data_IF_198526323159
#
_entry.id   IF_198526323159
#
_cell.length_a   1.000
_cell.length_b   1.000
_cell.length_c   1.000
_cell.angle_alpha   90.00
_cell.angle_beta   90.00
_cell.angle_gamma   90.00
#
_symmetry.space_group_name_H-M   'P 1'
#
loop_
_entity.id
_entity.type
_entity.pdbx_description
1 polymer ?
#
# COMPACT_ATOMS: atom_id res chain seq x y z
N UNK A 1 -19.05 23.67 -20.19
CA UNK A 1 -18.57 23.70 -19.03
C UNK A 1 -19.08 22.85 -18.11
N UNK A 2 -18.76 21.76 -18.77
CA UNK A 2 -19.04 20.52 -18.34
C UNK A 2 -18.66 20.16 -17.03
N UNK A 3 -19.33 20.43 -15.49
CA UNK A 3 -18.31 19.48 -14.32
C UNK A 3 -19.04 18.43 -14.19
N UNK A 4 -18.53 17.87 -14.67
CA UNK A 4 -18.32 16.35 -14.36
C UNK A 4 -18.85 15.54 -13.01
N UNK A 5 -19.52 16.16 -12.36
CA UNK A 5 -20.07 15.68 -10.89
C UNK A 5 -20.91 13.74 -10.67
N UNK A 6 -19.82 13.20 -10.50
CA UNK A 6 -20.73 11.93 -10.18
C UNK A 6 -21.44 12.30 -8.78
N UNK A 7 -22.72 11.92 -9.28
CA UNK A 7 -23.64 12.14 -8.36
C UNK A 7 -23.88 10.37 -8.42
N UNK A 8 -24.55 10.51 -7.09
CA UNK A 8 -25.62 9.26 -6.53
C UNK A 8 -25.10 7.90 -6.54
N UNK A 9 -23.74 7.73 -5.96
CA UNK A 9 -23.25 6.42 -6.11
C UNK A 9 -23.83 5.70 -4.82
N UNK A 10 -24.70 4.47 -5.22
CA UNK A 10 -25.47 3.62 -5.06
C UNK A 10 -24.64 2.22 -5.20
N UNK A 11 -24.09 1.13 -4.16
CA UNK A 11 -24.24 -0.32 -4.25
C UNK A 11 -24.73 -0.82 -5.26
N UNK A 12 -24.22 -1.02 -6.43
CA UNK A 12 -24.98 -1.66 -8.18
C UNK A 12 -25.05 -0.89 -8.51
N UNK A 13 -25.34 0.69 -8.36
CA UNK A 13 -25.68 1.15 -9.92
C UNK A 13 -24.48 2.58 -9.96
N UNK A 14 -24.07 2.28 -11.10
CA UNK A 14 -23.06 3.55 -11.81
C UNK A 14 -23.79 4.63 -12.41
N UNK A 15 -24.08 5.75 -13.05
CA UNK A 15 -24.56 6.27 -13.92
C UNK A 15 -23.43 7.35 -13.86
N UNK A 16 -23.09 7.77 -15.43
CA UNK A 16 -21.99 8.77 -15.81
C UNK A 16 -23.34 9.67 -16.67
N UNK A 17 -22.90 10.97 -16.21
CA UNK A 17 -23.41 11.94 -16.92
C UNK A 17 -23.13 11.98 -18.60
N UNK A 18 -23.55 12.14 -19.70
CA UNK A 18 -23.84 12.51 -21.11
C UNK A 18 -23.48 14.13 -20.88
N UNK A 19 -22.92 14.10 -22.20
CA UNK A 19 -22.38 15.62 -22.51
C UNK A 19 -23.58 16.35 -23.11
N UNK A 20 -24.69 15.74 -22.99
CA UNK A 20 -26.07 16.40 -23.23
C UNK A 20 -26.90 16.37 -21.91
N UNK A 21 -26.47 15.95 -20.56
CA UNK A 21 -26.90 15.99 -19.31
C UNK A 21 -27.78 14.65 -18.90
N UNK A 22 -27.85 14.01 -20.10
CA UNK A 22 -28.31 12.16 -19.86
C UNK A 22 -27.76 11.58 -19.18
N UNK A 23 -28.31 10.65 -18.29
CA UNK A 23 -26.96 9.78 -17.60
C UNK A 23 -27.37 8.63 -18.85
N UNK A 24 -25.93 7.70 -18.61
CA UNK A 24 -26.13 6.36 -19.04
C UNK A 24 -26.31 5.30 -17.99
N UNK A 25 -27.30 4.75 -18.16
CA UNK A 25 -27.19 3.70 -17.11
C UNK A 25 -26.97 2.65 -17.77
N UNK A 26 -26.27 1.72 -16.68
CA UNK A 26 -25.75 0.29 -17.71
C UNK A 26 -26.71 -0.39 -17.96
N UNK A 27 -26.32 -0.96 -19.47
CA UNK A 27 -27.50 -1.95 -20.17
C UNK A 27 -27.82 -2.82 -19.18
N UNK A 28 -29.27 -2.97 -19.05
CA UNK A 28 -30.60 -3.07 -17.79
C UNK A 28 -30.40 -4.59 -18.25
N UNK A 29 -29.61 -5.49 -19.15
CA UNK A 29 -29.33 -6.80 -18.82
C UNK A 29 -27.96 -7.47 -18.66
N UNK A 30 -26.93 -7.41 -17.45
CA UNK A 30 -26.03 -7.71 -17.11
C UNK A 30 -26.26 -9.33 -17.44
N UNK A 31 -26.10 -10.15 -18.34
CA UNK A 31 -25.67 -11.37 -18.56
C UNK A 31 -25.15 -12.04 -17.34
N UNK A 32 -26.01 -12.95 -16.26
CA UNK A 32 -25.78 -13.12 -14.96
C UNK A 32 -24.42 -14.03 -15.90
N UNK A 33 -23.24 -14.04 -15.26
CA UNK A 33 -21.76 -14.55 -15.09
C UNK A 33 -22.82 -15.86 -14.91
N UNK A 34 -22.63 -16.62 -15.96
CA UNK A 34 -22.60 -18.59 -15.43
C UNK A 34 -21.60 -18.96 -14.70
N UNK A 35 -20.43 -18.24 -14.77
CA UNK A 35 -18.99 -18.44 -13.87
C UNK A 35 -18.55 -17.82 -12.45
N UNK A 36 -18.89 -18.31 -11.65
CA UNK A 36 -18.01 -17.95 -10.23
C UNK A 36 -16.84 -17.22 -10.39
N UNK A 37 -16.41 -15.81 -10.57
CA UNK A 37 -15.24 -15.75 -10.15
C UNK A 37 -14.04 -16.26 -9.76
N UNK A 38 -12.76 -16.54 -10.00
CA UNK A 38 -11.91 -17.60 -9.63
C UNK A 38 -11.07 -16.57 -9.11
N UNK A 39 -10.44 -17.00 -7.63
CA UNK A 39 -9.62 -16.22 -6.99
C UNK A 39 -8.53 -16.97 -6.75
N UNK A 40 -7.24 -16.72 -7.65
CA UNK A 40 -6.17 -17.00 -7.02
C UNK A 40 -5.26 -16.49 -6.18
N UNK A 41 -5.04 -17.26 -5.57
CA UNK A 41 -4.42 -16.80 -4.16
C UNK A 41 -3.25 -17.58 -4.03
N UNK A 42 -2.04 -17.10 -4.20
CA UNK A 42 -0.49 -17.49 -3.60
C UNK A 42 -0.08 -17.42 -2.72
N UNK A 43 0.43 -18.55 -1.67
CA UNK A 43 0.58 -18.29 -0.32
C UNK A 43 1.48 -18.25 0.15
N UNK A 44 2.45 -17.56 -0.97
CA UNK A 44 3.76 -16.62 -0.61
C UNK A 44 4.14 -15.41 -1.39
N UNK A 45 4.96 -14.19 -0.84
CA UNK A 45 5.32 -13.31 -1.91
C UNK A 45 6.53 -13.36 -2.35
N UNK A 46 6.81 -14.27 -2.88
CA UNK A 46 8.30 -14.48 -3.45
C UNK A 46 9.07 -13.47 -4.06
N UNK A 47 8.65 -12.58 -4.78
CA UNK A 47 9.18 -11.23 -4.79
C UNK A 47 8.37 -10.11 -4.60
N UNK A 48 8.69 -8.77 -3.99
CA UNK A 48 8.17 -7.94 -3.60
C UNK A 48 7.66 -7.06 -4.97
N UNK A 49 6.23 -6.21 -4.81
CA UNK A 49 6.13 -5.57 -5.63
C UNK A 49 6.32 -4.59 -5.39
N UNK A 50 7.22 -3.43 -6.40
CA UNK A 50 7.39 -2.06 -6.28
C UNK A 50 7.55 -1.20 -7.23
N UNK A 51 7.45 0.45 -6.93
CA UNK A 51 7.50 1.02 -7.80
C UNK A 51 7.83 0.99 -8.92
N UNK A 52 7.77 0.63 -10.41
CA UNK A 52 8.51 0.66 -11.79
C UNK A 52 8.76 2.00 -12.05
N UNK A 53 8.04 3.28 -11.83
CA UNK A 53 8.84 4.26 -12.37
C UNK A 53 8.63 4.96 -10.90
N UNK A 54 9.55 6.31 -11.37
CA UNK A 54 9.61 7.30 -10.14
C UNK A 54 9.23 8.47 -10.78
N UNK A 55 8.45 9.71 -10.57
CA UNK A 55 8.15 11.23 -11.20
C UNK A 55 7.82 12.13 -10.03
N UNK A 56 8.76 13.33 -10.19
CA UNK A 56 8.66 14.36 -9.49
C UNK A 56 7.01 14.92 -9.28
N UNK A 57 6.32 14.80 -10.38
CA UNK A 57 4.90 14.82 -10.94
C UNK A 57 3.67 14.08 -10.20
N UNK A 58 4.08 12.82 -9.69
CA UNK A 58 3.18 11.93 -8.73
C UNK A 58 2.55 12.27 -7.57
N UNK A 59 1.95 12.16 -6.94
CA UNK A 59 1.17 12.40 -5.34
C UNK A 59 2.96 12.13 -4.04
N UNK A 60 3.83 10.52 -4.65
CA UNK A 60 4.60 10.27 -3.65
C UNK A 60 5.92 10.57 -4.56
N UNK A 61 5.77 12.00 -4.80
CA UNK A 61 7.12 12.69 -5.19
C UNK A 61 8.16 11.68 -5.47
N UNK A 62 9.02 11.22 -6.90
CA UNK A 62 10.34 10.30 -6.70
C UNK A 62 10.40 9.71 -5.18
N UNK A 63 9.18 8.87 -4.91
CA UNK A 63 9.48 7.47 -3.59
C UNK A 63 9.57 6.11 -4.25
N UNK A 64 10.38 5.48 -3.60
CA UNK A 64 10.18 3.69 -4.20
C UNK A 64 9.47 3.25 -3.02
N UNK A 65 8.74 2.67 -3.54
CA UNK A 65 7.42 2.17 -2.45
C UNK A 65 7.92 0.72 -2.91
N UNK A 66 7.58 0.11 -2.06
CA UNK A 66 7.94 -1.58 -2.00
C UNK A 66 7.04 -2.06 -1.21
N UNK A 67 6.14 -2.83 -1.77
CA UNK A 67 5.25 -3.71 -0.45
C UNK A 67 6.00 -4.91 -0.24
N UNK A 68 5.89 -4.99 1.29
CA UNK A 68 6.66 -5.98 1.89
C UNK A 68 5.65 -6.95 2.61
N UNK A 69 4.10 -6.84 2.89
CA UNK A 69 3.44 -7.43 2.70
C UNK A 69 1.86 -7.54 2.26
N UNK A 70 1.14 -8.25 2.32
CA UNK A 70 -0.33 -8.40 1.57
C UNK A 70 -1.46 -9.14 2.69
N UNK A 71 -2.10 -8.45 3.09
CA UNK A 71 -3.15 -8.94 4.23
C UNK A 71 -3.27 -8.23 5.01
N UNK A 72 -4.32 -8.82 5.92
CA UNK A 72 -4.26 -8.47 7.41
C UNK A 72 -4.68 -9.52 8.18
N UNK A 73 -4.06 -9.85 9.67
CA UNK A 73 -4.47 -10.84 10.21
C UNK A 73 -5.77 -10.46 11.45
N UNK A 74 -5.95 -9.11 11.19
CA UNK A 74 -7.17 -8.74 11.93
C UNK A 74 -8.50 -8.63 11.35
N UNK A 75 -9.58 -8.51 12.07
CA UNK A 75 -10.34 -8.87 11.57
C UNK A 75 -11.18 -7.60 12.33
N UNK A 76 -11.27 -6.27 11.56
CA UNK A 76 -11.72 -5.18 11.95
C UNK A 76 -12.91 -4.89 10.99
N UNK A 77 -13.93 -4.84 12.12
CA UNK A 77 -15.62 -5.08 10.78
C UNK A 77 -15.84 -3.84 9.91
N UNK A 78 -14.67 -2.88 10.01
CA UNK A 78 -14.97 -1.86 9.32
C UNK A 78 -13.85 -1.63 8.01
N UNK A 79 -13.03 -2.67 7.58
CA UNK A 79 -12.18 -3.07 7.14
C UNK A 79 -12.12 -4.12 5.97
N UNK A 80 -12.24 -3.39 4.86
CA UNK A 80 -12.20 -4.57 4.02
C UNK A 80 -10.72 -5.30 3.60
N UNK A 81 -10.31 -4.40 3.89
CA UNK A 81 -8.61 -5.09 3.01
C UNK A 81 -8.27 -6.66 3.71
N UNK A 82 -8.55 -7.15 5.24
CA UNK A 82 -8.52 -8.10 5.98
C UNK A 82 -9.14 -9.21 5.08
N UNK A 83 -10.48 -8.71 4.40
CA UNK A 83 -11.52 -10.05 4.08
C UNK A 83 -11.06 -9.86 2.63
N UNK A 84 -10.60 -8.98 1.99
CA UNK A 84 -9.88 -9.62 0.42
C UNK A 84 -8.41 -9.69 0.06
N UNK A 85 -7.88 -9.81 1.11
CA UNK A 85 -6.43 -10.67 0.94
C UNK A 85 -5.84 -11.37 1.65
N UNK A 86 -6.79 -11.57 2.64
CA UNK A 86 -6.17 -13.44 3.41
C UNK A 86 -6.14 -14.53 2.56
N UNK A 87 -5.08 -15.32 2.67
CA UNK A 87 -4.21 -15.32 4.14
C UNK A 87 -3.09 -14.07 4.22
N UNK A 88 -2.81 -13.67 5.54
CA UNK A 88 -1.91 -12.95 5.27
C UNK A 88 -0.36 -13.45 4.55
N UNK A 89 0.16 -12.72 3.64
CA UNK A 89 1.85 -13.11 3.56
C UNK A 89 2.59 -11.78 3.07
N UNK A 90 3.83 -12.61 3.39
CA UNK A 90 5.15 -11.36 3.82
C UNK A 90 5.95 -12.06 2.87
N UNK A 91 6.67 -10.74 2.37
CA UNK A 91 7.96 -10.89 1.52
C UNK A 91 8.99 -11.38 2.37
N UNK A 92 9.77 -12.41 1.91
CA UNK A 92 11.15 -12.37 2.23
C UNK A 92 12.23 -11.70 2.72
N UNK A 93 12.40 -11.08 3.92
CA UNK A 93 14.16 -10.34 4.52
C UNK A 93 15.07 -9.86 3.40
N UNK A 94 15.63 -11.08 2.64
CA UNK A 94 16.66 -10.71 2.15
C UNK A 94 15.76 -10.41 0.49
N UNK A 95 14.70 -10.61 0.19
CA UNK A 95 13.87 -10.13 -1.22
C UNK A 95 13.48 -8.38 -1.06
N UNK A 96 13.61 -8.27 0.48
CA UNK A 96 12.82 -6.70 0.79
C UNK A 96 14.51 -5.94 0.89
N UNK A 97 15.21 -6.60 1.36
CA UNK A 97 16.94 -5.82 1.41
C UNK A 97 17.01 -5.70 0.04
N UNK A 98 16.63 -6.70 -0.91
CA UNK A 98 17.19 -6.18 -2.28
C UNK A 98 16.66 -5.04 -3.13
N UNK A 99 15.29 -4.87 -2.72
CA UNK A 99 14.59 -3.94 -3.15
C UNK A 99 14.51 -2.57 -2.34
N UNK A 100 15.18 -2.56 -1.46
CA UNK A 100 15.60 -1.70 -0.70
C UNK A 100 16.91 -0.99 -1.69
N UNK A 101 18.04 -1.93 -1.58
CA UNK A 101 18.99 -1.65 -2.07
C UNK A 101 19.21 -1.48 -3.67
N UNK A 102 17.70 -1.94 -4.30
CA UNK A 102 17.85 -1.13 -5.82
C UNK A 102 17.00 -0.03 -5.64
N UNK A 103 16.11 0.15 -4.94
CA UNK A 103 15.44 1.41 -4.99
C UNK A 103 16.62 2.85 -4.74
N UNK A 104 17.12 2.21 -3.98
CA UNK A 104 18.72 3.66 -3.04
C UNK A 104 19.43 3.79 -4.21
N UNK A 105 19.72 3.03 -5.44
CA UNK A 105 20.34 3.24 -6.74
C UNK A 105 19.80 4.70 -7.14
N UNK A 106 18.31 5.11 -7.43
CA UNK A 106 17.69 5.69 -8.09
C UNK A 106 17.39 6.71 -7.12
N UNK A 107 16.74 7.01 -6.09
CA UNK A 107 16.11 7.72 -5.07
C UNK A 107 16.54 7.76 -3.31
N UNK A 108 16.34 8.62 -2.41
CA UNK A 108 16.88 8.66 -1.14
C UNK A 108 15.54 8.20 -0.85
N UNK A 109 14.15 8.04 -1.26
CA UNK A 109 12.90 8.27 -0.46
C UNK A 109 12.42 6.60 -0.75
N UNK A 110 12.24 6.09 -0.05
CA UNK A 110 11.42 4.72 0.57
C UNK A 110 10.43 4.51 1.15
N UNK A 111 9.44 4.16 0.60
CA UNK A 111 8.18 3.97 1.36
C UNK A 111 8.37 2.33 1.44
N UNK A 112 7.64 1.80 2.51
CA UNK A 112 7.31 0.62 2.70
C UNK A 112 5.57 0.04 3.06
N UNK A 113 4.81 -0.16 2.30
CA UNK A 113 3.64 -0.44 1.59
C UNK A 113 3.06 -1.97 2.07
N UNK A 114 1.85 -1.55 3.18
CA UNK A 114 1.17 -2.95 3.12
C UNK A 114 -0.22 -2.61 4.23
N UNK A 115 -1.05 -3.58 4.57
CA UNK A 115 -1.95 -3.40 5.44
C UNK A 115 -2.06 -3.73 7.09
N UNK A 116 -0.48 -4.37 7.16
CA UNK A 116 -0.37 -5.13 8.77
C UNK A 116 1.21 -4.76 8.50
N UNK A 117 2.08 -3.49 8.10
CA UNK A 117 3.33 -3.39 8.02
C UNK A 117 4.13 -3.91 8.74
N UNK A 118 3.50 -3.28 10.46
CA UNK A 118 5.08 -2.89 11.61
C UNK A 118 4.76 -4.62 12.03
N UNK A 119 3.65 -5.52 11.40
CA UNK A 119 3.40 -6.62 11.84
C UNK A 119 4.19 -7.33 10.69
N UNK A 120 5.17 -7.03 10.22
CA UNK A 120 5.94 -7.97 9.75
C UNK A 120 6.78 -8.77 10.56
N UNK A 121 7.42 -10.47 10.36
CA UNK A 121 8.15 -11.01 11.18
C UNK A 121 9.31 -10.46 11.52
N UNK A 122 10.17 -9.47 10.41
CA UNK A 122 11.07 -9.18 9.99
C UNK A 122 11.63 -7.82 10.16
N UNK A 123 10.06 -7.47 10.56
CA UNK A 123 10.26 -5.75 11.01
C UNK A 123 11.04 -4.96 11.34
N UNK A 124 11.33 -5.50 12.69
CA UNK A 124 12.70 -4.85 12.90
C UNK A 124 14.27 -4.72 12.62
N UNK A 125 14.76 -6.17 11.68
CA UNK A 125 16.10 -5.96 10.98
C UNK A 125 15.54 -4.87 9.73
N UNK A 126 14.04 -5.02 8.96
CA UNK A 126 14.39 -3.88 7.79
C UNK A 126 14.65 -2.67 8.35
N UNK A 127 13.87 -2.31 9.98
CA UNK A 127 14.26 -0.79 9.88
C UNK A 127 15.58 -0.82 10.43
N UNK A 128 16.41 -1.58 11.35
CA UNK A 128 17.70 -1.64 11.57
C UNK A 128 18.23 -1.48 9.71
N UNK A 129 18.18 -2.32 9.32
CA UNK A 129 19.28 -2.07 7.62
C UNK A 129 18.87 -0.69 7.03
N UNK A 130 17.49 -0.52 7.12
CA UNK A 130 17.16 1.61 6.77
C UNK A 130 18.16 2.22 7.41
N UNK A 131 18.00 2.07 9.11
CA UNK A 131 18.87 3.01 9.62
C UNK A 131 20.68 2.77 9.46
N UNK A 132 21.00 1.41 9.06
CA UNK A 132 22.59 1.35 8.88
C UNK A 132 22.68 1.99 7.24
N UNK A 133 21.87 2.17 5.98
CA UNK A 133 21.84 2.97 4.86
C UNK A 133 21.82 4.40 5.41
N UNK A 134 20.87 4.88 6.14
CA UNK A 134 20.73 6.12 6.55
C UNK A 134 22.01 6.53 7.46
N UNK A 135 22.75 6.03 8.02
CA UNK A 135 23.85 5.92 8.75
C UNK A 135 25.20 7.12 7.41
N UNK A 136 25.05 5.92 6.21
CA UNK A 136 25.93 6.17 4.83
C UNK A 136 25.92 7.56 4.35
N UNK A 137 24.55 7.59 3.52
CA UNK A 137 23.64 8.87 3.15
C UNK A 137 22.01 8.82 3.40
N UNK A 138 21.53 10.29 3.69
CA UNK A 138 20.37 10.02 3.90
C UNK A 138 19.51 9.31 3.74
N UNK A 139 18.15 8.86 4.01
CA UNK A 139 17.41 8.11 3.67
C UNK A 139 15.72 8.71 3.92
N UNK A 140 14.67 8.89 3.20
CA UNK A 140 13.98 9.64 4.40
C UNK A 140 12.93 8.02 4.05
N UNK A 141 12.28 8.18 4.91
CA UNK A 141 11.33 6.63 5.32
C UNK A 141 9.78 7.24 4.77
N UNK A 142 9.38 6.74 4.24
CA UNK A 142 7.57 6.62 4.97
C UNK A 142 7.31 5.08 5.15
N UNK A 143 6.43 5.31 6.30
CA UNK A 143 5.39 3.96 6.76
C UNK A 143 4.27 4.23 5.87
N UNK A 144 3.35 3.34 5.96
CA UNK A 144 1.65 3.30 5.72
C UNK A 144 1.36 3.40 7.01
N UNK A 145 0.06 3.63 7.54
CA UNK A 145 -0.26 3.73 8.63
C UNK A 145 -0.03 2.80 9.91
N UNK A 146 0.66 3.24 10.85
CA UNK A 146 0.94 1.96 12.06
C UNK A 146 -0.33 1.65 13.09
N UNK A 147 -0.33 0.56 13.56
CA UNK A 147 -1.64 0.16 14.64
C UNK A 147 -0.88 0.72 15.98
N UNK A 148 -1.43 1.28 16.49
CA UNK A 148 -0.75 1.62 18.01
C UNK A 148 -0.30 0.68 19.13
N UNK A 149 -1.12 -0.72 18.64
CA UNK A 149 -0.21 -1.86 19.30
C UNK A 149 0.96 -2.14 19.18
N UNK A 150 1.48 -2.11 17.56
CA UNK A 150 2.84 -2.60 17.02
C UNK A 150 3.74 -1.17 16.98
N UNK A 151 3.22 0.00 17.38
CA UNK A 151 3.99 1.66 16.64
C UNK A 151 4.86 1.19 18.71
N UNK A 152 6.81 0.49 18.00
CA UNK A 152 7.18 0.30 19.39
C UNK A 152 8.56 1.61 19.49
N UNK A 153 8.92 1.80 20.24
CA UNK A 153 10.05 2.95 20.57
C UNK A 153 11.12 3.04 19.23
N UNK A 154 11.58 1.65 18.60
CA UNK A 154 12.46 1.41 17.81
C UNK A 154 11.70 2.14 16.67
N UNK A 155 10.79 1.68 16.12
CA UNK A 155 9.85 2.22 15.24
C UNK A 155 10.00 3.87 15.31
N UNK A 156 9.43 4.51 15.97
CA UNK A 156 9.42 5.97 15.96
C UNK A 156 10.59 6.65 15.88
N UNK A 157 11.66 5.86 16.40
CA UNK A 157 13.04 6.47 16.82
C UNK A 157 13.36 6.17 15.29
N UNK A 158 13.07 5.21 14.16
CA UNK A 158 13.87 5.17 13.01
C UNK A 158 13.14 6.21 12.09
N UNK A 159 12.12 6.46 12.46
CA UNK A 159 10.94 7.44 11.59
C UNK A 159 11.80 8.34 11.84
N UNK A 160 11.90 9.05 13.00
CA UNK A 160 12.46 10.66 13.31
C UNK A 160 13.95 10.41 12.43
N UNK A 161 14.43 9.57 12.90
CA UNK A 161 16.05 9.40 12.33
C UNK A 161 16.08 9.19 10.96
N UNK A 162 14.97 8.81 10.18
CA UNK A 162 15.25 9.39 8.88
C UNK A 162 14.45 10.21 8.01
N UNK A 163 13.81 11.06 8.88
CA UNK A 163 12.95 12.36 8.39
C UNK A 163 11.80 12.46 8.08
N UNK A 164 11.03 11.54 8.68
CA UNK A 164 9.42 11.34 8.77
C UNK A 164 9.07 12.39 9.83
N UNK A 165 8.27 13.73 9.48
CA UNK A 165 8.11 14.48 9.94
C UNK A 165 6.85 13.68 10.90
N UNK A 166 5.35 13.15 10.46
CA UNK A 166 4.17 12.46 11.14
C UNK A 166 3.85 11.27 10.91
N UNK A 167 3.11 10.47 11.62
CA UNK A 167 2.77 9.36 11.36
C UNK A 167 1.39 9.09 11.71
N UNK A 168 0.80 8.28 10.72
CA UNK A 168 -0.75 8.22 10.92
C UNK A 168 -0.45 7.04 11.98
N UNK A 169 -1.60 7.00 13.29
CA UNK A 169 -1.62 6.00 14.17
C UNK A 169 -3.10 5.06 14.23
N UNK A 170 -3.67 4.23 13.60
CA UNK A 170 -4.44 3.53 13.74
C UNK A 170 -4.89 2.85 15.18
N UNK A 171 -6.04 3.25 16.03
CA UNK A 171 -6.55 2.37 16.95
C UNK A 171 -7.44 1.45 16.90
#
# INVERSE_FOLDING_TARGET
>A
KDNNIMSGVTPGSFSVPTPKGAFMTPPAKEKKRKEKPVKKITDTLEEPLYTPILSDKSYFKDTFIIEIERGCPKTCNFCIASWLNLPVRYTPLEKIIGAIDFGLQHTRKIALLGAYVAGHPDFDKILEYIREKNKIAPVELTLSSLRADLTSENVIRTLVECGQKTATIAV
#
